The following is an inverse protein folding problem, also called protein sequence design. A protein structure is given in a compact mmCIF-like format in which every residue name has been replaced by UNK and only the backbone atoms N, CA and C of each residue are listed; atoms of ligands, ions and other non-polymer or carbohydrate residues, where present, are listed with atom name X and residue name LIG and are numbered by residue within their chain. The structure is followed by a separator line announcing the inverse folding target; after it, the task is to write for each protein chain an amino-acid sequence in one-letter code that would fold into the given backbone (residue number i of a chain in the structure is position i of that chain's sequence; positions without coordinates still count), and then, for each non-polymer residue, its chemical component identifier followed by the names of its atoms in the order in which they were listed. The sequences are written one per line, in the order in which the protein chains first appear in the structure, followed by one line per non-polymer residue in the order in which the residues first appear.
data_IF_746819046263
#
_entry.id   IF_746819046263
#
_cell.length_a   1.000
_cell.length_b   1.000
_cell.length_c   1.000
_cell.angle_alpha   90.00
_cell.angle_beta   90.00
_cell.angle_gamma   90.00
#
_symmetry.space_group_name_H-M   'P 1'
#
loop_
_entity.id
_entity.type
_entity.pdbx_description
1 polymer ?
#
# COMPACT_ATOMS: atom_id res chain seq x y z
N UNK A 1 -22.61 -18.19 4.23
CA UNK A 1 -21.91 -17.81 3.84
C UNK A 1 -21.31 -16.66 4.47
N UNK A 2 -20.09 -17.18 5.41
CA UNK A 2 -19.51 -16.77 6.15
C UNK A 2 -19.00 -15.13 6.35
N UNK A 3 -19.70 -14.47 7.03
CA UNK A 3 -19.32 -12.72 6.85
C UNK A 3 -18.16 -13.32 8.22
N UNK A 4 -17.29 -13.00 7.24
CA UNK A 4 -15.72 -12.70 8.65
C UNK A 4 -15.61 -11.36 9.09
N UNK A 5 -15.82 -11.65 10.25
CA UNK A 5 -16.08 -10.78 11.20
C UNK A 5 -14.44 -10.24 12.06
N UNK A 6 -13.75 -9.49 11.34
CA UNK A 6 -12.35 -8.99 11.70
C UNK A 6 -12.74 -8.48 13.42
N UNK A 7 -11.89 -8.48 14.44
CA UNK A 7 -12.45 -7.28 15.20
C UNK A 7 -11.68 -6.38 15.07
N UNK A 8 -12.39 -4.95 15.23
CA UNK A 8 -11.75 -3.79 14.97
C UNK A 8 -10.15 -3.86 15.42
N UNK A 9 -9.63 -4.35 16.34
CA UNK A 9 -8.53 -4.50 16.74
C UNK A 9 -7.58 -4.92 15.32
N UNK A 10 -7.66 -6.23 15.24
CA UNK A 10 -7.58 -6.98 14.00
C UNK A 10 -7.28 -6.45 12.51
N UNK A 11 -7.92 -5.61 12.03
CA UNK A 11 -8.30 -4.78 11.16
C UNK A 11 -6.91 -3.18 11.06
N UNK A 12 -7.19 -2.74 12.55
CA UNK A 12 -6.08 -2.40 12.59
C UNK A 12 -4.53 -2.21 12.56
N UNK A 13 -4.52 -3.57 13.15
CA UNK A 13 -3.61 -4.28 13.10
C UNK A 13 -2.67 -4.40 11.52
N UNK A 14 -3.76 -5.05 10.85
CA UNK A 14 -3.39 -5.03 9.34
C UNK A 14 -2.78 -4.06 8.84
N UNK A 15 -3.72 -2.67 9.34
CA UNK A 15 -3.62 -1.36 8.74
C UNK A 15 -2.00 -1.11 9.13
N UNK A 16 -1.89 -0.90 10.08
CA UNK A 16 -0.58 -0.82 10.82
C UNK A 16 0.89 -1.66 10.12
N UNK A 17 0.38 -2.26 9.97
CA UNK A 17 1.36 -2.79 9.25
C UNK A 17 1.71 -2.84 7.52
N UNK A 18 0.86 -2.09 7.32
CA UNK A 18 0.40 -2.02 5.68
C UNK A 18 0.94 -0.55 5.75
N UNK A 19 1.14 0.18 7.00
CA UNK A 19 1.92 1.13 6.68
C UNK A 19 2.95 1.35 7.42
N UNK A 20 3.39 0.22 7.82
CA UNK A 20 4.98 0.73 8.98
C UNK A 20 6.13 0.31 7.81
N UNK A 21 6.13 1.12 6.46
CA UNK A 21 7.29 0.35 5.52
C UNK A 21 7.32 1.97 4.91
N UNK A 22 8.60 2.43 4.56
CA UNK A 22 9.11 3.77 3.69
C UNK A 22 8.56 4.17 2.90
N UNK A 23 8.51 3.00 2.07
CA UNK A 23 8.05 2.78 0.48
C UNK A 23 6.63 3.05 0.26
N UNK A 24 6.13 2.41 1.27
CA UNK A 24 4.51 2.57 1.50
C UNK A 24 3.82 3.77 1.58
N UNK A 25 4.44 4.36 2.67
CA UNK A 25 4.35 5.86 2.97
C UNK A 25 4.63 6.75 2.04
N UNK A 26 5.48 6.72 1.16
CA UNK A 26 6.00 7.62 0.13
C UNK A 26 4.99 7.47 -0.85
N UNK A 27 4.80 5.99 -1.28
CA UNK A 27 3.85 5.76 -2.34
C UNK A 27 2.30 6.97 -1.87
N UNK A 28 1.42 6.71 -0.58
CA UNK A 28 0.89 7.29 -0.10
C UNK A 28 0.48 8.78 -0.28
N UNK A 29 1.91 9.28 0.06
CA UNK A 29 2.17 10.88 -0.13
C UNK A 29 2.25 11.07 -1.08
N UNK A 30 2.55 10.21 -2.82
CA UNK A 30 2.57 10.55 -3.80
C UNK A 30 1.12 10.52 -4.78
N UNK A 31 -0.11 9.42 -4.23
CA UNK A 31 -0.98 9.40 -4.46
C UNK A 31 -2.15 9.93 -3.95
N UNK A 32 -1.70 10.80 -2.56
CA UNK A 32 -2.76 12.06 -2.19
C UNK A 32 -2.91 13.38 -2.81
N UNK A 33 -1.72 13.25 -3.81
CA UNK A 33 -1.31 14.73 -4.46
C UNK A 33 -2.12 14.29 -6.33
N UNK A 34 -3.02 13.31 -6.27
CA UNK A 34 -3.55 12.40 -7.58
C UNK A 34 -3.48 10.95 -7.35
N UNK A 35 -4.26 10.51 -8.78
CA UNK A 35 -3.69 9.28 -9.11
C UNK A 35 -2.42 8.82 -9.82
N UNK A 36 -1.85 8.04 -9.93
CA UNK A 36 -0.58 7.68 -10.85
C UNK A 36 -0.24 6.67 -11.81
N UNK A 37 0.63 6.58 -12.47
CA UNK A 37 0.30 5.22 -13.22
C UNK A 37 1.49 4.51 -12.22
N UNK A 38 1.92 3.59 -12.22
CA UNK A 38 2.97 2.40 -11.34
C UNK A 38 4.23 3.02 -12.28
N UNK A 39 4.15 3.27 -13.44
CA UNK A 39 5.54 3.19 -14.48
C UNK A 39 5.98 4.80 -13.83
N UNK A 40 5.06 5.83 -13.33
CA UNK A 40 5.81 7.27 -12.77
C UNK A 40 5.81 7.44 -11.30
N UNK A 41 5.39 5.92 -10.54
CA UNK A 41 5.78 5.23 -9.51
C UNK A 41 7.11 4.95 -9.36
N UNK A 42 7.50 4.23 -10.24
CA UNK A 42 8.68 3.53 -10.58
C UNK A 42 9.41 4.10 -10.58
N UNK A 43 9.41 4.98 -11.68
CA UNK A 43 10.34 6.49 -12.35
C UNK A 43 10.94 7.60 -10.64
N UNK A 44 9.77 7.70 -10.38
CA UNK A 44 9.68 8.77 -8.80
C UNK A 44 10.88 8.36 -7.44
N UNK A 45 10.26 6.91 -7.22
CA UNK A 45 11.10 6.24 -5.94
C UNK A 45 11.91 5.31 -6.55
N UNK A 46 12.41 5.50 -7.92
CA UNK A 46 14.24 4.75 -8.49
C UNK A 46 13.95 2.73 -7.66
N UNK A 47 12.58 2.70 -7.92
CA UNK A 47 12.56 1.18 -7.49
C UNK A 47 12.11 0.30 -8.74
N UNK A 48 12.17 -1.31 -8.39
CA UNK A 48 11.98 -2.16 -9.55
C UNK A 48 10.31 -1.94 -9.67
N UNK A 49 9.83 -2.32 -10.71
CA UNK A 49 8.26 -2.17 -11.17
C UNK A 49 7.50 -3.51 -10.32
N UNK A 50 8.58 -4.57 -9.86
CA UNK A 50 7.66 -5.81 -9.64
C UNK A 50 7.85 -5.76 -8.08
N UNK A 51 8.56 -4.88 -7.33
CA UNK A 51 9.07 -4.44 -5.57
C UNK A 51 7.62 -3.40 -5.40
N UNK A 52 7.45 -2.56 -6.47
CA UNK A 52 6.27 -1.37 -6.24
C UNK A 52 5.09 -2.23 -6.60
N UNK A 53 4.71 -2.88 -7.12
CA UNK A 53 3.54 -3.64 -7.59
C UNK A 53 3.63 -4.88 -6.51
N UNK A 54 4.53 -5.81 -5.36
CA UNK A 54 3.82 -5.71 -4.37
C UNK A 54 3.54 -5.09 -3.71
N UNK A 55 4.29 -3.76 -3.26
CA UNK A 55 3.65 -2.67 -1.92
C UNK A 55 2.00 -2.24 -2.15
N UNK A 56 1.90 -1.79 -3.56
CA UNK A 56 0.58 -1.69 -3.70
C UNK A 56 -0.05 -2.59 -3.28
N UNK A 57 0.23 -4.14 -3.93
CA UNK A 57 -1.03 -4.85 -3.34
C UNK A 57 -0.90 -5.24 -1.43
N UNK A 58 0.12 -4.93 -1.26
CA UNK A 58 -0.11 -4.74 0.54
C UNK A 58 -0.95 -3.51 1.00
N UNK A 59 -0.62 -2.41 0.38
CA UNK A 59 -1.47 -1.20 0.49
C UNK A 59 -3.14 -1.73 0.37
N UNK A 60 -3.44 -2.14 -1.09
CA UNK A 60 -4.35 -2.62 -1.16
C UNK A 60 -5.71 -3.74 -0.61
N UNK A 61 -4.59 -4.81 0.19
CA UNK A 61 -5.29 -6.27 0.39
C UNK A 61 -5.45 -5.74 2.01
N UNK A 62 -4.88 -4.48 2.40
CA UNK A 62 -4.93 -4.44 4.08
C UNK A 62 -6.16 -3.19 3.94
#
# INVERSE_FOLDING_TARGET
MAVATHSRTERAIELFHALSDETRLEIIELLRKGERCVCELTDTLDAAQSRLSFHLRVLKDA
#
